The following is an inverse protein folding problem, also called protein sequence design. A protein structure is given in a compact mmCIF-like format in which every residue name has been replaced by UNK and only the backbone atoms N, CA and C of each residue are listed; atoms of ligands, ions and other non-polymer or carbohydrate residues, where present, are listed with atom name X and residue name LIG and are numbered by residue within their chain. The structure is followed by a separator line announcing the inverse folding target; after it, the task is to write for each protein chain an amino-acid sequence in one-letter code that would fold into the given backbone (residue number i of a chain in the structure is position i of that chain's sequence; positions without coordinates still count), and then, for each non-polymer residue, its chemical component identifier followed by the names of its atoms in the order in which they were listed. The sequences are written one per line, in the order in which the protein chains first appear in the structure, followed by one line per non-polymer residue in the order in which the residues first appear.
data_IF_466595384117
#
_entry.id   IF_466595384117
#
_cell.length_a   1.000
_cell.length_b   1.000
_cell.length_c   1.000
_cell.angle_alpha   90.00
_cell.angle_beta   90.00
_cell.angle_gamma   90.00
#
_symmetry.space_group_name_H-M   'P 1'
#
loop_
_entity.id
_entity.type
_entity.pdbx_description
1 polymer ?
#
# COMPACT_ATOMS: atom_id res chain seq x y z
N UNK A 1 3.26 4.00 -27.55
CA UNK A 1 3.61 3.96 -25.58
C UNK A 1 5.09 2.54 -25.60
N UNK A 2 5.92 2.92 -25.04
CA UNK A 2 7.28 2.39 -24.91
C UNK A 2 6.79 0.59 -24.42
N UNK A 3 7.25 -0.39 -24.70
CA UNK A 3 7.31 -1.60 -23.78
C UNK A 3 7.55 -1.46 -22.51
N UNK A 4 8.92 -1.00 -22.68
CA UNK A 4 9.47 -0.49 -21.08
C UNK A 4 8.08 -0.12 -19.87
N UNK A 5 7.63 0.74 -20.55
CA UNK A 5 6.89 2.06 -19.57
C UNK A 5 5.59 0.95 -19.69
N UNK A 6 4.98 0.27 -20.75
CA UNK A 6 3.82 -0.70 -20.52
C UNK A 6 4.04 -1.97 -19.35
N UNK A 7 5.13 -2.37 -19.66
CA UNK A 7 5.67 -3.48 -18.16
C UNK A 7 5.48 -3.00 -17.15
N UNK A 8 6.53 -1.95 -16.88
CA UNK A 8 6.38 -1.10 -15.71
C UNK A 8 5.15 -1.16 -15.27
N UNK A 9 3.92 -0.43 -15.71
CA UNK A 9 2.91 0.17 -15.60
C UNK A 9 1.60 -1.40 -15.24
N UNK A 10 2.13 -2.39 -15.98
CA UNK A 10 1.18 -3.94 -15.52
C UNK A 10 1.99 -4.49 -14.18
N UNK A 11 2.92 -4.19 -13.82
CA UNK A 11 3.73 -5.05 -12.81
C UNK A 11 3.21 -3.80 -11.65
N UNK A 12 2.81 -2.27 -12.24
CA UNK A 12 2.28 -1.33 -11.10
C UNK A 12 0.74 -1.77 -10.54
N UNK A 13 0.55 -2.01 -11.56
CA UNK A 13 -1.22 -2.61 -11.18
C UNK A 13 -1.59 -3.64 -10.49
N UNK A 14 -0.09 -4.44 -10.87
CA UNK A 14 -0.68 -5.82 -10.05
C UNK A 14 0.07 -5.83 -8.38
N UNK A 15 0.57 -4.84 -8.73
CA UNK A 15 1.36 -4.67 -6.78
C UNK A 15 0.74 -4.06 -5.85
N UNK A 16 0.05 -2.70 -7.14
CA UNK A 16 -1.73 -2.23 -6.26
C UNK A 16 -2.73 -3.01 -5.87
N UNK A 17 -2.99 -3.86 -7.09
CA UNK A 17 -3.80 -5.34 -6.85
C UNK A 17 -3.73 -5.78 -5.07
N UNK A 18 -2.57 -6.16 -5.25
CA UNK A 18 -1.84 -6.57 -4.33
C UNK A 18 -2.16 -5.73 -2.70
N UNK A 19 -1.19 -4.74 -2.69
CA UNK A 19 -1.27 -3.92 -1.31
C UNK A 19 -2.83 -3.64 -1.10
N UNK A 20 -3.94 -2.83 -2.14
CA UNK A 20 -5.05 -2.38 -1.43
C UNK A 20 -5.64 -3.94 -1.35
N UNK A 21 -6.32 -4.95 -1.82
CA UNK A 21 -6.77 -6.02 -0.95
C UNK A 21 -6.10 -6.25 -0.17
N UNK A 22 -4.65 -6.35 0.69
CA UNK A 22 -4.65 -6.46 2.30
C UNK A 22 -5.42 -5.64 3.02
N UNK A 23 -5.61 -4.22 2.72
CA UNK A 23 -6.53 -3.58 3.84
C UNK A 23 -8.19 -3.55 3.95
N UNK A 24 -8.63 -4.75 2.74
CA UNK A 24 -9.80 -5.21 2.80
C UNK A 24 -9.39 -6.67 3.91
N UNK A 25 -8.38 -7.11 3.73
CA UNK A 25 -8.69 -8.98 4.49
C UNK A 25 -8.30 -8.94 5.34
N UNK A 26 -6.76 -7.75 5.67
CA UNK A 26 -6.51 -7.99 7.01
C UNK A 26 -7.54 -7.55 8.41
N UNK A 27 -8.08 -6.63 8.35
CA UNK A 27 -9.47 -6.49 9.17
C UNK A 27 -10.64 -7.58 9.45
N UNK A 28 -10.55 -8.69 8.32
CA UNK A 28 -11.82 -9.49 8.20
C UNK A 28 -10.70 -10.57 8.99
N UNK A 29 -9.86 -11.31 8.74
CA UNK A 29 -8.51 -11.84 9.64
C UNK A 29 -8.82 -11.52 11.05
N UNK A 30 -8.75 -10.29 11.09
CA UNK A 30 -8.90 -10.04 12.84
C UNK A 30 -10.01 -9.84 13.19
N UNK A 31 -10.77 -9.79 13.02
CA UNK A 31 -12.37 -9.85 13.43
C UNK A 31 -12.31 -11.81 13.46
N UNK A 32 -12.41 -12.24 12.64
CA UNK A 32 -12.07 -13.94 12.86
C UNK A 32 -11.52 -14.17 14.28
N UNK A 33 -10.11 -13.62 14.13
CA UNK A 33 -9.10 -14.22 15.54
C UNK A 33 -9.45 -13.43 16.74
N UNK A 34 -10.51 -12.16 16.53
CA UNK A 34 -10.84 -11.98 17.99
C UNK A 34 -12.18 -12.93 18.41
N UNK A 35 -12.58 -13.65 17.83
CA UNK A 35 -13.87 -14.47 17.98
C UNK A 35 -13.34 -16.16 17.68
N UNK A 36 -11.81 -16.74 17.52
CA UNK A 36 -11.56 -17.51 17.20
C UNK A 36 -11.12 -18.75 18.61
N UNK A 37 -11.21 -20.19 18.57
CA UNK A 37 -10.70 -20.98 19.71
C UNK A 37 -9.15 -20.81 19.81
N UNK A 38 -8.35 -20.79 21.17
CA UNK A 38 -7.09 -21.02 21.10
C UNK A 38 -6.32 -21.72 20.37
N UNK A 39 -6.56 -22.85 19.76
CA UNK A 39 -6.24 -23.89 18.63
C UNK A 39 -6.12 -23.15 17.54
N UNK A 40 -7.25 -22.26 16.71
CA UNK A 40 -6.96 -21.79 15.79
C UNK A 40 -6.59 -20.39 15.53
N UNK A 41 -6.07 -19.54 16.37
CA UNK A 41 -5.30 -18.70 16.26
C UNK A 41 -4.07 -18.39 15.68
N UNK A 42 -3.07 -19.46 16.05
CA UNK A 42 -1.90 -19.54 15.51
C UNK A 42 -2.06 -19.64 13.81
N UNK A 43 -3.25 -20.64 13.75
CA UNK A 43 -3.17 -20.51 11.93
C UNK A 43 -3.41 -19.04 11.15
N UNK A 44 -4.84 -18.49 11.62
CA UNK A 44 -5.20 -17.24 11.63
C UNK A 44 -3.92 -15.94 11.91
N UNK A 45 -3.42 -16.50 12.82
CA UNK A 45 -1.94 -15.47 12.89
C UNK A 45 -0.96 -15.31 12.01
N UNK A 46 -0.62 -16.50 11.36
CA UNK A 46 0.31 -17.05 10.35
C UNK A 46 0.01 -16.55 8.79
N UNK A 47 -1.53 -16.58 8.67
CA UNK A 47 -1.88 -16.32 7.23
C UNK A 47 -1.77 -14.48 7.51
N UNK A 48 -1.93 -13.68 8.30
CA UNK A 48 -2.14 -12.61 8.94
C UNK A 48 -0.52 -11.96 9.00
N UNK A 49 0.54 -12.65 9.49
CA UNK A 49 1.76 -12.67 9.08
C UNK A 49 2.40 -12.28 7.57
N UNK A 50 1.79 -13.51 6.79
CA UNK A 50 2.27 -13.50 5.43
C UNK A 50 1.21 -12.65 4.93
N UNK A 51 0.43 -12.28 5.18
CA UNK A 51 -0.19 -11.01 4.41
C UNK A 51 0.19 -9.95 4.00
N UNK A 52 0.42 -9.75 5.56
CA UNK A 52 1.62 -8.44 6.19
C UNK A 52 2.82 -8.31 5.37
N UNK A 53 3.42 -9.61 5.12
CA UNK A 53 4.75 -9.37 4.48
C UNK A 53 4.54 -9.37 3.12
N UNK A 54 3.58 -9.69 2.26
CA UNK A 54 3.20 -9.63 0.87
C UNK A 54 2.95 -8.12 0.29
N UNK A 55 2.27 -7.65 1.97
CA UNK A 55 1.72 -6.01 1.44
C UNK A 55 2.91 -5.29 1.14
N UNK A 56 3.79 -5.31 2.35
CA UNK A 56 5.59 -5.02 2.07
C UNK A 56 6.30 -4.86 1.08
N UNK A 57 6.18 -6.03 0.21
CA UNK A 57 6.34 -6.77 -1.00
C UNK A 57 5.53 -5.38 -1.21
N UNK A 58 4.81 -5.49 -2.08
CA UNK A 58 3.72 -5.13 -3.08
C UNK A 58 4.32 -3.76 -3.31
N UNK A 59 3.96 -2.77 -1.64
CA UNK A 59 4.22 -1.60 -1.78
C UNK A 59 5.67 -1.43 -2.11
N UNK A 60 6.33 -1.91 -1.61
CA UNK A 60 8.08 -1.72 -2.02
C UNK A 60 7.99 -1.74 -3.89
N UNK A 61 7.47 -2.73 -4.67
CA UNK A 61 7.27 -3.05 -5.92
C UNK A 61 6.59 -1.52 -6.28
N UNK A 62 5.65 -1.24 -6.06
CA UNK A 62 4.62 -0.20 -6.34
C UNK A 62 5.66 1.02 -6.23
N UNK A 63 6.28 1.58 -5.10
CA UNK A 63 7.53 2.32 -5.45
C UNK A 63 8.13 2.55 -6.36
N UNK A 64 8.93 1.22 -6.63
CA UNK A 64 9.96 1.53 -7.26
C UNK A 64 9.64 1.52 -9.12
N UNK A 65 8.28 0.61 -9.38
CA UNK A 65 7.45 0.92 -10.74
C UNK A 65 7.08 2.58 -10.82
N UNK A 66 6.62 3.16 -9.71
CA UNK A 66 6.15 4.06 -10.16
C UNK A 66 7.33 5.14 -10.59
N UNK A 67 8.57 5.09 -9.84
CA UNK A 67 9.59 6.15 -9.68
C UNK A 67 9.70 5.61 -11.38
N UNK A 68 10.11 4.44 -11.63
CA UNK A 68 10.40 3.80 -13.01
C UNK A 68 9.82 4.22 -14.05
N UNK A 69 8.39 4.56 -14.14
CA UNK A 69 7.37 4.84 -14.71
C UNK A 69 7.70 6.54 -15.17
N UNK A 70 7.95 7.09 -14.29
CA UNK A 70 7.94 8.53 -14.18
C UNK A 70 9.58 9.11 -14.98
N UNK A 71 10.54 8.46 -14.75
CA UNK A 71 11.32 8.52 -15.47
C UNK A 71 11.56 7.92 -16.79
N UNK A 72 11.10 6.38 -17.28
CA UNK A 72 11.18 6.35 -18.31
C UNK A 72 9.70 7.39 -19.60
N UNK A 73 9.02 7.56 -18.54
CA UNK A 73 8.08 8.41 -19.37
C UNK A 73 8.21 10.15 -19.94
N UNK A 74 8.56 10.77 -18.44
CA UNK A 74 8.82 12.30 -18.14
C UNK A 74 10.27 12.83 -18.23
N UNK A 75 11.07 11.66 -18.18
CA UNK A 75 12.40 11.70 -17.80
C UNK A 75 13.04 12.23 -16.39
N UNK A 76 12.33 12.34 -15.10
CA UNK A 76 12.03 12.74 -14.18
C UNK A 76 11.17 13.23 -13.55
N UNK A 77 11.14 14.34 -12.44
CA UNK A 77 9.75 14.29 -11.43
C UNK A 77 9.70 15.91 -11.54
N UNK A 78 10.76 16.28 -12.54
CA UNK A 78 10.55 17.98 -13.41
C UNK A 78 9.42 18.09 -13.77
N UNK A 79 8.54 19.32 -13.61
CA UNK A 79 7.41 19.82 -14.37
C UNK A 79 6.30 18.69 -14.20
N UNK A 80 6.19 17.99 -13.09
CA UNK A 80 5.10 16.63 -12.86
C UNK A 80 3.94 18.00 -11.59
N UNK A 81 2.81 17.51 -12.12
CA UNK A 81 1.66 18.12 -11.69
C UNK A 81 1.58 18.25 -9.83
N UNK A 82 0.42 19.34 -9.62
CA UNK A 82 0.74 18.98 -8.14
C UNK A 82 -0.13 18.16 -7.59
N UNK A 83 -0.96 17.48 -8.16
CA UNK A 83 -1.57 16.10 -7.45
C UNK A 83 -0.70 15.28 -7.77
N UNK A 84 0.45 14.81 -8.80
CA UNK A 84 1.54 13.59 -8.44
C UNK A 84 2.13 13.84 -6.98
N UNK A 85 2.52 15.68 -7.04
CA UNK A 85 3.11 15.55 -5.53
C UNK A 85 1.74 15.38 -4.12
N UNK A 86 1.28 15.59 -4.17
CA UNK A 86 -0.13 15.05 -3.43
C UNK A 86 0.00 13.27 -3.61
N UNK A 87 -0.42 12.84 -4.42
CA UNK A 87 0.05 11.54 -4.40
C UNK A 87 0.90 10.43 -3.89
N UNK A 88 2.05 11.30 -3.79
CA UNK A 88 3.45 11.03 -2.90
C UNK A 88 3.27 11.45 -1.44
N UNK A 89 3.25 12.40 -1.37
CA UNK A 89 3.05 13.25 0.29
C UNK A 89 1.97 11.85 0.84
N UNK A 90 1.39 11.32 0.07
CA UNK A 90 0.04 10.43 0.66
C UNK A 90 0.88 8.71 0.67
N UNK A 91 1.39 8.60 -0.40
CA UNK A 91 2.62 6.96 -0.32
C UNK A 91 3.83 7.58 1.05
N UNK A 92 3.97 8.90 1.39
CA UNK A 92 4.86 8.62 2.59
C UNK A 92 4.16 8.87 3.79
N UNK A 93 2.66 8.71 3.64
CA UNK A 93 1.58 8.25 5.17
C UNK A 93 1.85 7.15 5.47
N UNK A 94 1.70 6.08 3.82
CA UNK A 94 1.46 4.82 4.03
C UNK A 94 2.57 4.08 4.41
N UNK A 95 4.20 4.71 3.90
CA UNK A 95 5.22 4.24 4.29
C UNK A 95 5.21 4.20 5.83
N UNK A 96 5.25 6.01 6.13
CA UNK A 96 5.11 5.95 7.05
C UNK A 96 3.93 5.04 8.64
N UNK A 97 2.55 4.64 8.03
CA UNK A 97 2.40 3.54 8.55
C UNK A 97 2.52 2.26 8.77
N UNK A 98 3.21 1.84 7.72
CA UNK A 98 3.72 0.25 7.39
C UNK A 98 5.55 0.45 8.73
N UNK A 99 5.80 1.48 8.64
CA UNK A 99 7.13 1.30 9.37
C UNK A 99 6.65 1.41 10.94
N UNK A 100 6.11 2.27 11.42
CA UNK A 100 5.05 2.45 12.49
C UNK A 100 4.67 1.29 13.04
N UNK A 101 3.99 0.68 12.35
CA UNK A 101 3.23 -0.63 11.90
C UNK A 101 4.60 -2.33 13.01
N UNK A 102 5.81 -1.75 12.42
CA UNK A 102 6.60 -2.72 12.75
C UNK A 102 7.53 -2.41 14.06
N UNK A 103 7.63 -0.87 14.10
CA UNK A 103 8.57 -0.62 15.30
C UNK A 103 7.96 0.06 16.55
N UNK A 104 6.57 -0.06 16.38
CA UNK A 104 6.02 0.43 17.63
C UNK A 104 5.29 -0.69 18.21
N UNK A 105 5.46 -0.31 20.06
CA UNK A 105 4.86 -1.11 20.83
C UNK A 105 3.74 -1.98 20.56
N UNK A 106 3.12 -2.87 20.35
CA UNK A 106 1.56 -3.68 20.17
C UNK A 106 0.64 -2.54 21.69
N UNK A 107 -0.11 -1.92 21.37
CA UNK A 107 -1.08 -0.84 21.54
C UNK A 107 -0.82 0.29 21.95
N UNK A 108 0.35 0.45 21.24
CA UNK A 108 0.83 2.29 21.43
C UNK A 108 0.02 3.01 20.66
N UNK A 109 -0.87 2.41 19.26
CA UNK A 109 -1.43 2.89 18.14
C UNK A 109 -2.74 2.07 18.12
N UNK A 110 -4.00 3.16 17.74
CA UNK A 110 -5.31 2.56 18.04
C UNK A 110 -4.97 1.65 16.35
N UNK A 111 -5.62 0.61 16.70
CA UNK A 111 -5.64 -0.75 15.51
C UNK A 111 -6.19 0.37 14.23
N UNK A 112 -7.80 0.59 15.09
CA UNK A 112 -8.93 1.31 13.93
C UNK A 112 -8.14 2.62 13.38
N UNK A 113 -7.54 3.98 14.03
CA UNK A 113 -6.81 5.03 13.51
C UNK A 113 -5.82 4.06 11.89
N UNK A 114 -4.93 3.32 12.56
CA UNK A 114 -4.16 2.53 11.45
C UNK A 114 -4.77 2.48 10.40
N UNK A 115 -5.96 1.45 10.47
CA UNK A 115 -6.80 1.19 9.55
C UNK A 115 -7.02 2.33 8.80
N UNK A 116 -8.15 3.34 8.76
CA UNK A 116 -8.82 4.09 8.65
C UNK A 116 -7.52 5.00 7.75
N UNK A 117 -6.24 5.55 8.53
CA UNK A 117 -5.21 6.36 8.11
C UNK A 117 -4.88 5.59 6.48
N UNK A 118 -4.16 4.34 6.94
CA UNK A 118 -3.75 3.65 5.38
C UNK A 118 -4.91 3.27 4.55
N UNK A 119 -6.58 3.14 5.10
CA UNK A 119 -7.62 3.10 3.73
C UNK A 119 -7.92 4.68 2.87
N UNK A 120 -8.04 5.96 3.79
CA UNK A 120 -7.87 6.92 3.36
C UNK A 120 -6.96 7.32 2.61
N UNK A 121 -5.45 7.18 2.67
CA UNK A 121 -4.47 7.70 2.12
C UNK A 121 -4.75 6.87 0.79
N UNK A 122 -4.61 5.60 1.28
CA UNK A 122 -4.95 4.56 -0.05
C UNK A 122 -5.95 5.03 -1.15
N UNK A 123 -7.32 5.25 -0.96
CA UNK A 123 -7.89 6.12 -1.67
C UNK A 123 -7.75 7.72 -2.16
N UNK A 124 -6.97 8.68 -1.62
CA UNK A 124 -6.68 9.33 -1.95
C UNK A 124 -5.08 9.18 -3.07
N UNK A 125 -4.35 8.48 -3.00
CA UNK A 125 -3.73 7.46 -3.57
C UNK A 125 -4.25 7.60 -5.27
N UNK A 126 -5.64 7.30 -5.39
CA UNK A 126 -5.83 6.61 -6.57
C UNK A 126 -6.61 7.57 -7.04
N UNK A 127 -7.16 8.79 -6.57
CA UNK A 127 -7.83 9.77 -7.01
C UNK A 127 -6.94 10.56 -7.39
N UNK A 128 -5.75 10.73 -7.05
CA UNK A 128 -4.63 11.91 -7.15
C UNK A 128 -3.90 11.27 -8.05
N UNK A 129 -3.32 10.06 -8.49
CA UNK A 129 -3.33 9.35 -9.61
C UNK A 129 -3.93 9.52 -10.60
N UNK A 130 -5.17 9.51 -10.71
CA UNK A 130 -6.18 9.47 -11.84
C UNK A 130 -6.20 11.37 -12.28
N UNK A 131 -5.99 12.35 -11.27
CA UNK A 131 -5.65 13.60 -11.46
C UNK A 131 -4.17 14.04 -11.91
N UNK A 132 -3.38 13.28 -11.97
CA UNK A 132 -2.22 13.66 -12.06
C UNK A 132 -2.01 13.03 -14.08
N UNK A 133 -2.59 12.11 -14.00
CA UNK A 133 -1.91 11.33 -15.39
C UNK A 133 -3.67 11.12 -16.56
N UNK A 134 -4.25 12.02 -16.10
CA UNK A 134 -5.70 11.66 -17.25
C UNK A 134 -5.27 13.39 -17.83
#
# INVERSE_FOLDING_TARGET
MDLTFNILLIIHLAAFGLAISTTIVAPLIGSRMASAPPEARPLLGGIGKRLSLNARLAFGLLLLTGIGMVYVRYGGFEGQSVWFFIKMGLVVVVLIAMIVGIVAKPGTISPRLMGWITRLAMAGIVISAVMAFN
#
